data_IF_869419391531
#
_entry.id   IF_869419391531
#
_cell.length_a   1.000
_cell.length_b   1.000
_cell.length_c   1.000
_cell.angle_alpha   90.00
_cell.angle_beta   90.00
_cell.angle_gamma   90.00
#
_symmetry.space_group_name_H-M   'P 1'
#
loop_
_entity.id
_entity.type
_entity.pdbx_description
1 polymer ?
#
# COMPACT_ATOMS: atom_id res chain seq x y z
N UNK A 1 6.47 -20.68 -3.60
CA UNK A 1 5.48 -19.71 -3.96
C UNK A 1 5.55 -18.26 -3.03
N UNK A 2 5.51 -18.11 -4.65
CA UNK A 2 5.94 -15.90 -4.36
C UNK A 2 4.40 -15.66 -3.66
N UNK A 3 4.90 -14.81 -2.36
CA UNK A 3 4.01 -14.06 -1.32
C UNK A 3 3.93 -12.75 -2.45
N UNK A 4 2.28 -12.60 -2.97
CA UNK A 4 2.13 -11.28 -3.51
C UNK A 4 2.33 -9.86 -2.95
N UNK A 5 2.84 -8.66 -3.30
CA UNK A 5 2.98 -7.88 -2.49
C UNK A 5 2.06 -6.92 -1.96
N UNK A 6 2.30 -6.91 -0.90
CA UNK A 6 1.15 -6.81 0.19
C UNK A 6 1.03 -5.28 0.14
N UNK A 7 0.03 -4.55 -0.17
CA UNK A 7 -0.18 -3.28 -0.28
C UNK A 7 -0.39 -2.74 1.73
N UNK A 8 -0.44 -1.19 1.81
CA UNK A 8 -0.33 -0.87 2.75
C UNK A 8 -1.58 0.31 2.79
N UNK A 9 -2.24 -0.07 1.91
CA UNK A 9 -3.21 0.95 2.57
C UNK A 9 -4.19 0.68 3.73
N UNK A 10 -5.04 -0.05 4.38
CA UNK A 10 -5.14 0.00 5.03
C UNK A 10 -4.81 0.24 6.42
N UNK A 11 -3.28 0.32 7.02
CA UNK A 11 -2.80 0.91 8.14
C UNK A 11 -2.88 2.31 7.52
N UNK A 12 -2.25 2.91 6.53
CA UNK A 12 -2.26 4.37 6.18
C UNK A 12 -3.49 4.56 6.43
N UNK A 13 -4.90 4.67 5.68
CA UNK A 13 -5.88 5.00 5.85
C UNK A 13 -6.64 4.60 7.23
N UNK A 14 -6.27 4.26 8.27
CA UNK A 14 -6.88 3.87 9.37
C UNK A 14 -6.00 5.31 10.49
N UNK A 15 -4.82 5.23 9.98
CA UNK A 15 -3.66 6.31 10.35
C UNK A 15 -4.28 7.85 10.34
N UNK A 16 -4.93 7.75 9.02
CA UNK A 16 -5.33 9.46 8.43
C UNK A 16 -6.70 9.67 9.04
N UNK A 17 -7.25 8.64 10.04
CA UNK A 17 -8.50 8.78 10.38
C UNK A 17 -9.97 8.85 8.84
N UNK A 18 -9.28 7.86 7.69
CA UNK A 18 -9.84 8.43 6.67
C UNK A 18 -11.37 6.97 6.77
N UNK A 19 -12.16 7.50 6.49
CA UNK A 19 -12.90 6.05 5.53
C UNK A 19 -12.52 5.58 4.39
N UNK A 20 -13.26 4.16 3.95
CA UNK A 20 -12.73 3.48 2.59
C UNK A 20 -13.50 3.90 1.49
N UNK A 21 -15.26 4.90 1.44
CA UNK A 21 -15.43 5.80 0.80
C UNK A 21 -14.69 7.04 0.39
N UNK A 22 -14.38 7.59 1.39
CA UNK A 22 -13.34 8.77 1.23
C UNK A 22 -12.00 8.50 0.21
N UNK A 23 -11.31 7.79 0.81
CA UNK A 23 -10.35 6.94 -0.29
C UNK A 23 -10.51 6.63 -1.68
N UNK A 24 -11.75 5.66 -1.47
CA UNK A 24 -11.88 5.33 -3.10
C UNK A 24 -13.14 6.19 -4.09
N UNK A 25 -13.69 6.59 -3.27
CA UNK A 25 -14.31 7.67 -4.17
C UNK A 25 -13.74 8.60 -5.38
N UNK A 26 -14.57 8.79 -6.48
CA UNK A 26 -13.63 8.88 -7.83
C UNK A 26 -12.70 7.97 -8.22
N UNK A 27 -11.97 6.91 -7.86
CA UNK A 27 -10.94 5.80 -8.85
C UNK A 27 -11.42 4.41 -8.66
N UNK A 28 -11.67 3.75 -7.78
CA UNK A 28 -12.26 2.75 -7.93
C UNK A 28 -14.12 2.91 -7.08
N UNK A 29 -14.77 1.23 -7.40
CA UNK A 29 -16.07 0.81 -6.15
C UNK A 29 -15.76 0.52 -4.96
N UNK A 30 -15.92 0.58 -4.06
CA UNK A 30 -16.34 -0.14 -2.66
C UNK A 30 -15.48 -0.99 -2.46
N UNK A 31 -16.58 -2.56 -3.38
CA UNK A 31 -16.00 -3.59 -3.18
C UNK A 31 -14.48 -4.13 -3.84
N UNK A 32 -14.23 -3.13 -4.97
CA UNK A 32 -13.25 -3.22 -5.20
C UNK A 32 -11.69 -2.66 -4.29
N UNK A 33 -11.95 -1.60 -3.49
CA UNK A 33 -10.67 -0.79 -2.47
C UNK A 33 -11.03 -2.05 -1.38
N UNK A 34 -11.96 -2.67 -0.97
CA UNK A 34 -11.96 -3.73 0.45
C UNK A 34 -10.80 -4.56 -0.14
N UNK A 35 -11.10 -4.89 -1.61
CA UNK A 35 -10.35 -6.26 -1.66
C UNK A 35 -8.76 -6.03 -2.02
N UNK A 36 -8.83 -4.72 -2.23
CA UNK A 36 -7.09 -4.47 -1.99
C UNK A 36 -6.44 -4.08 -0.86
N UNK A 37 -7.88 -3.49 -0.27
CA UNK A 37 -7.23 -3.37 1.23
C UNK A 37 -7.04 -5.14 2.30
N UNK A 38 -7.45 -6.05 1.20
CA UNK A 38 -7.05 -7.05 2.04
C UNK A 38 -6.03 -8.03 1.18
N UNK A 39 -5.63 -7.25 0.22
CA UNK A 39 -4.44 -7.95 -0.63
C UNK A 39 -5.06 -9.59 -1.52
N UNK A 40 -6.29 -9.20 -2.02
CA UNK A 40 -7.16 -10.53 -1.96
C UNK A 40 -6.95 -10.02 -3.61
N UNK A 41 -6.30 -9.22 -3.98
CA UNK A 41 -5.82 -8.40 -5.41
C UNK A 41 -4.81 -7.69 -5.65
N UNK A 42 -3.72 -7.66 -6.45
CA UNK A 42 -2.99 -6.99 -6.79
C UNK A 42 -3.14 -5.47 -7.12
N UNK A 43 -2.30 -4.23 -6.68
CA UNK A 43 -2.98 -2.73 -6.92
C UNK A 43 -1.90 -2.59 -8.10
N UNK A 44 -2.21 -2.10 -9.10
CA UNK A 44 -1.56 -1.57 -10.21
C UNK A 44 -1.38 -0.60 -10.12
N UNK A 45 -0.34 0.22 -10.99
CA UNK A 45 -0.10 1.30 -10.71
C UNK A 45 -0.67 2.92 -10.59
N UNK A 46 -1.43 2.39 -11.96
CA UNK A 46 -2.78 3.61 -11.96
C UNK A 46 -3.53 3.61 -10.26
N UNK A 47 -3.78 2.75 -9.63
CA UNK A 47 -4.46 2.79 -8.66
C UNK A 47 -3.33 3.13 -7.69
N UNK A 48 -1.70 2.82 -7.55
CA UNK A 48 -0.99 3.22 -6.67
C UNK A 48 -0.82 4.60 -6.57
N UNK A 49 -1.01 5.62 -7.83
CA UNK A 49 -0.13 6.93 -7.77
C UNK A 49 -2.11 7.53 -7.96
N UNK A 50 -2.88 7.27 -7.74
CA UNK A 50 -4.39 7.83 -7.15
C UNK A 50 -4.55 7.71 -5.79
N UNK A 51 -3.73 6.50 -5.27
CA UNK A 51 -4.25 6.14 -4.04
C UNK A 51 -3.02 7.17 -3.19
N UNK A 52 -1.47 7.20 -3.77
CA UNK A 52 -0.89 7.80 -3.00
C UNK A 52 -1.08 9.52 -2.85
N UNK A 53 -1.64 9.66 -3.99
CA UNK A 53 -2.04 11.56 -3.99
C UNK A 53 -3.14 11.77 -2.87
N UNK A 54 -4.36 10.53 -3.36
CA UNK A 54 -5.30 11.06 -2.05
C UNK A 54 -4.50 10.42 -0.70
N UNK A 55 -4.04 9.99 -0.02
CA UNK A 55 -3.58 9.35 1.27
C UNK A 55 -2.14 10.34 1.25
N UNK A 56 -1.74 11.06 0.18
CA UNK A 56 -1.08 12.47 0.51
C UNK A 56 0.88 11.66 1.48
N UNK A 57 0.95 10.38 0.50
CA UNK A 57 2.29 8.98 0.76
C UNK A 57 3.11 8.81 -0.16
N UNK A 58 4.47 9.11 -0.39
CA UNK A 58 4.92 8.30 -1.67
C UNK A 58 4.48 6.49 -1.79
N UNK A 59 4.54 6.32 -3.21
CA UNK A 59 4.26 4.99 -3.71
C UNK A 59 5.00 3.89 -2.88
N UNK A 60 6.26 4.00 -2.48
CA UNK A 60 7.26 3.37 -1.46
C UNK A 60 6.68 3.02 0.04
N UNK A 61 5.76 3.91 0.34
CA UNK A 61 5.08 3.97 1.52
C UNK A 61 3.79 3.02 1.37
N UNK A 62 3.35 2.93 0.66
CA UNK A 62 2.19 2.45 -0.28
C UNK A 62 2.58 0.41 -0.15
N UNK A 63 3.62 0.40 -0.87
CA UNK A 63 3.63 -1.05 -0.90
C UNK A 63 4.45 -1.67 0.27
N UNK A 64 4.23 -3.09 0.67
CA UNK A 64 5.23 -3.36 1.35
C UNK A 64 6.41 -4.25 0.94
N UNK A 65 7.93 -3.86 1.14
CA UNK A 65 8.96 -4.59 0.32
C UNK A 65 9.00 -6.34 1.11
N UNK A 66 9.12 -6.92 0.11
CA UNK A 66 8.96 -8.38 0.37
C UNK A 66 10.19 -8.24 1.35
N UNK A 67 9.91 -8.92 2.99
CA UNK A 67 10.65 -9.19 3.87
C UNK A 67 12.40 -9.18 3.77
N UNK A 68 12.40 -10.25 2.21
CA UNK A 68 13.73 -10.10 1.98
C UNK A 68 14.85 -9.15 1.70
N UNK A 69 14.51 -8.17 1.70
CA UNK A 69 15.10 -7.18 1.22
C UNK A 69 15.34 -6.34 2.93
N UNK A 70 14.17 -6.41 3.71
CA UNK A 70 14.17 -5.49 5.18
C UNK A 70 15.78 -5.96 5.49
N UNK A 71 16.05 -7.44 5.40
CA UNK A 71 17.47 -8.01 6.39
C UNK A 71 18.50 -7.07 5.43
N UNK A 72 18.56 -6.59 4.17
CA UNK A 72 19.86 -6.43 3.56
C UNK A 72 19.70 -4.72 3.83
N UNK A 73 18.84 -3.87 3.49
CA UNK A 73 19.12 -2.71 4.31
C UNK A 73 19.16 -2.68 5.74
N UNK A 74 18.73 -3.48 6.59
CA UNK A 74 19.08 -3.22 8.18
C UNK A 74 20.91 -3.25 8.20
N UNK A 75 20.99 -4.43 7.23
CA UNK A 75 22.92 -4.93 7.25
C UNK A 75 23.14 -3.55 6.88
N UNK A 76 22.98 -3.24 5.97
CA UNK A 76 23.68 -1.81 5.17
C UNK A 76 23.83 -0.61 6.09
N UNK A 77 22.72 -0.39 6.91
CA UNK A 77 22.96 0.56 8.15
C UNK A 77 23.24 0.34 9.30
N UNK A 78 23.69 -1.09 9.70
CA UNK A 78 24.69 -1.20 10.67
C UNK A 78 25.97 -1.47 10.48
N UNK A 79 26.56 -0.58 8.88
CA UNK A 79 27.59 -1.16 8.64
C UNK A 79 28.21 0.70 8.49
N UNK A 80 27.49 1.64 8.30
CA UNK A 80 27.69 3.09 8.34
C UNK A 80 26.96 4.17 9.51
#
# INVERSE_FOLDING_TARGET
>A
MIEPAKNRLKEIRKVKGLTMEQVCLGICSKRHYIRLEKNECEINITYLCHFSNRLGVSIEKLIKEPSRYQSFSNILKEIY
#
